data_IF_388818586990
#
_entry.id   IF_388818586990
#
_cell.length_a   1.000
_cell.length_b   1.000
_cell.length_c   1.000
_cell.angle_alpha   90.00
_cell.angle_beta   90.00
_cell.angle_gamma   90.00
#
_symmetry.space_group_name_H-M   'P 1'
#
loop_
_entity.id
_entity.type
_entity.pdbx_description
1 polymer ?
#
# COMPACT_ATOMS: atom_id res chain seq x y z
N UNK A 1 25.80 57.54 28.33
CA UNK A 1 24.43 57.42 28.53
C UNK A 1 23.70 56.24 27.79
N UNK A 2 23.54 55.37 28.61
CA UNK A 2 22.90 53.81 28.37
C UNK A 2 22.71 53.40 26.92
N UNK A 3 23.56 52.34 26.93
CA UNK A 3 23.31 51.27 25.19
C UNK A 3 22.88 50.03 26.26
N UNK A 4 21.64 50.09 26.16
CA UNK A 4 21.29 48.56 27.02
C UNK A 4 20.87 47.20 26.29
N UNK A 5 21.72 46.40 26.66
CA UNK A 5 21.76 44.82 26.17
C UNK A 5 20.57 43.95 26.09
N UNK A 6 20.54 43.46 25.07
CA UNK A 6 18.91 42.29 25.08
C UNK A 6 19.43 41.62 26.43
N UNK A 7 18.06 41.80 26.95
CA UNK A 7 18.01 40.22 28.34
C UNK A 7 18.33 39.25 27.99
N UNK A 8 18.41 38.44 28.98
CA UNK A 8 18.52 36.59 28.60
C UNK A 8 16.94 35.99 28.30
N UNK A 9 16.90 35.08 27.68
CA UNK A 9 15.49 34.34 27.64
C UNK A 9 15.25 33.41 28.65
N UNK A 10 14.43 33.60 28.88
CA UNK A 10 14.35 32.54 30.58
C UNK A 10 13.96 30.88 29.68
N UNK A 11 15.00 29.99 30.20
CA UNK A 11 14.93 28.44 29.72
C UNK A 11 13.42 27.98 30.07
N UNK A 12 12.77 27.56 29.07
CA UNK A 12 11.74 26.76 28.52
C UNK A 12 11.75 25.26 29.26
N UNK A 13 11.33 25.40 30.46
CA UNK A 13 10.91 24.11 31.46
C UNK A 13 9.94 23.40 30.64
N UNK A 14 9.85 22.27 30.37
CA UNK A 14 9.12 21.43 29.89
C UNK A 14 7.45 21.06 31.01
N UNK A 15 6.42 21.92 30.75
CA UNK A 15 5.29 22.13 31.69
C UNK A 15 4.67 21.15 30.53
N UNK A 16 4.65 19.80 31.66
CA UNK A 16 3.96 18.65 32.06
C UNK A 16 2.22 19.11 31.34
N UNK A 17 1.71 18.44 30.35
CA UNK A 17 0.15 18.46 29.94
C UNK A 17 -0.18 17.80 30.96
N UNK A 18 -0.75 18.56 31.52
CA UNK A 18 -1.98 18.25 32.83
C UNK A 18 -3.29 17.18 31.83
N UNK A 19 -3.32 16.38 32.53
CA UNK A 19 -4.57 15.45 32.37
C UNK A 19 -5.86 16.26 33.02
N UNK A 20 -6.25 16.66 32.10
CA UNK A 20 -7.74 17.40 32.42
C UNK A 20 -8.53 16.10 33.50
N UNK A 21 -9.03 17.07 34.15
CA UNK A 21 -9.75 16.60 35.51
C UNK A 21 -11.40 17.21 34.96
N UNK A 22 -12.29 16.17 35.14
CA UNK A 22 -13.58 16.57 34.62
C UNK A 22 -14.17 16.65 36.54
N UNK A 23 -14.93 18.15 36.27
CA UNK A 23 -15.49 18.56 37.64
C UNK A 23 -16.82 18.67 37.32
N UNK A 24 -17.74 18.39 38.43
CA UNK A 24 -19.07 18.68 38.16
C UNK A 24 -19.41 20.29 38.19
N UNK A 25 -20.67 20.47 37.87
CA UNK A 25 -21.10 22.05 38.06
C UNK A 25 -21.25 22.65 39.56
N UNK A 26 -20.75 22.02 40.92
CA UNK A 26 -20.33 22.47 41.39
C UNK A 26 -18.97 21.96 42.18
N UNK A 27 -17.72 21.62 41.60
CA UNK A 27 -16.69 22.00 41.94
C UNK A 27 -16.20 20.63 42.49
N UNK A 28 -16.85 19.54 42.55
CA UNK A 28 -16.58 18.29 43.00
C UNK A 28 -15.83 17.57 41.71
N UNK A 29 -14.72 16.52 42.74
CA UNK A 29 -14.20 15.44 41.18
C UNK A 29 -14.80 14.30 41.03
N UNK A 30 -15.59 13.49 39.88
CA UNK A 30 -16.27 12.93 39.69
C UNK A 30 -15.68 11.48 39.47
N UNK A 31 -15.04 10.64 40.13
CA UNK A 31 -14.12 9.56 40.21
C UNK A 31 -12.75 9.77 39.79
N UNK A 32 -11.84 9.04 40.65
CA UNK A 32 -10.38 8.85 40.47
C UNK A 32 -9.81 8.06 39.18
N UNK A 33 -9.25 8.43 38.49
CA UNK A 33 -8.59 7.72 37.31
C UNK A 33 -7.98 6.13 37.81
N UNK A 34 -8.82 5.09 37.34
CA UNK A 34 -7.84 3.75 37.51
C UNK A 34 -6.65 3.90 36.78
N UNK A 35 -5.93 3.29 37.86
CA UNK A 35 -4.30 3.00 37.11
C UNK A 35 -4.09 1.57 36.39
N UNK A 36 -4.37 1.74 34.98
CA UNK A 36 -3.79 0.97 34.02
C UNK A 36 -2.69 0.78 33.86
N UNK A 37 -2.01 -0.54 34.10
CA UNK A 37 -0.58 -1.40 34.13
C UNK A 37 0.32 -0.52 33.54
N UNK A 38 1.18 -0.41 34.23
CA UNK A 38 2.80 0.07 33.90
C UNK A 38 3.69 -0.11 32.96
N UNK A 39 3.98 0.07 31.99
CA UNK A 39 5.48 0.02 31.53
C UNK A 39 6.55 -0.57 31.85
N UNK A 40 6.57 -2.04 31.39
CA UNK A 40 7.43 -2.94 31.59
C UNK A 40 8.78 -2.38 31.26
N UNK A 41 9.89 -1.74 32.06
CA UNK A 41 11.36 -1.75 31.34
C UNK A 41 11.66 -2.53 30.24
N UNK A 42 12.11 -2.47 29.18
CA UNK A 42 13.12 -2.89 28.05
C UNK A 42 14.27 -3.04 28.69
N UNK A 43 14.64 -4.08 29.09
CA UNK A 43 16.27 -4.46 29.02
C UNK A 43 16.74 -4.43 28.06
N UNK A 44 18.20 -3.79 27.16
CA UNK A 44 19.32 -3.73 26.85
C UNK A 44 19.30 -5.43 26.21
N UNK A 45 19.26 -5.75 24.88
CA UNK A 45 19.51 -7.41 24.53
C UNK A 45 20.60 -6.47 23.51
N UNK A 46 22.36 -7.40 23.80
CA UNK A 46 23.28 -6.75 23.38
C UNK A 46 23.00 -8.13 22.59
N UNK A 47 23.76 -9.10 21.10
CA UNK A 47 23.67 -10.00 20.53
C UNK A 47 24.59 -11.09 20.98
N UNK A 48 24.42 -12.04 20.96
CA UNK A 48 25.23 -12.49 19.92
C UNK A 48 24.85 -14.04 18.95
N UNK A 49 25.07 -14.64 17.88
CA UNK A 49 25.12 -15.20 16.83
C UNK A 49 24.69 -16.97 17.51
N UNK A 50 24.25 -17.36 16.44
CA UNK A 50 24.48 -18.88 15.80
C UNK A 50 23.25 -19.84 15.73
N UNK A 51 23.32 -20.53 14.78
CA UNK A 51 22.53 -21.80 14.71
C UNK A 51 21.18 -21.93 14.53
N UNK A 52 20.27 -21.31 14.06
CA UNK A 52 19.46 -21.90 13.43
C UNK A 52 18.63 -22.02 12.24
N UNK A 53 18.87 -23.00 11.18
CA UNK A 53 17.90 -22.56 10.57
C UNK A 53 16.74 -22.90 10.47
N UNK A 54 15.84 -22.21 9.20
CA UNK A 54 14.15 -22.12 9.54
C UNK A 54 14.10 -23.23 8.67
N UNK A 55 12.80 -23.62 9.06
CA UNK A 55 12.23 -25.23 8.46
C UNK A 55 10.94 -24.24 7.51
N UNK A 56 11.06 -25.05 6.47
CA UNK A 56 10.51 -24.74 5.38
C UNK A 56 8.92 -25.00 5.62
N UNK A 57 8.60 -24.25 6.02
CA UNK A 57 7.25 -23.90 5.74
C UNK A 57 6.45 -23.55 4.11
N UNK A 58 6.12 -24.19 3.32
CA UNK A 58 5.08 -24.08 2.17
C UNK A 58 4.13 -22.64 2.70
N UNK A 59 4.50 -22.00 1.61
CA UNK A 59 3.58 -20.67 1.62
C UNK A 59 1.99 -21.69 0.99
N UNK A 60 1.34 -21.11 1.22
CA UNK A 60 -0.22 -21.07 0.84
C UNK A 60 -0.47 -19.92 0.34
N UNK A 61 -1.35 -19.80 -0.64
CA UNK A 61 -1.58 -18.73 -1.35
C UNK A 61 -2.31 -17.56 -0.25
N UNK A 62 -1.79 -16.39 -0.48
CA UNK A 62 -1.54 -15.13 0.32
C UNK A 62 -3.53 -15.00 0.50
N UNK A 63 -4.13 -15.30 1.57
CA UNK A 63 -5.68 -14.38 1.68
C UNK A 63 -5.23 -13.10 1.29
N UNK A 64 -6.69 -12.67 0.67
CA UNK A 64 -6.74 -11.40 0.07
C UNK A 64 -6.89 -10.56 1.63
N UNK A 65 -5.85 -9.17 1.17
CA UNK A 65 -5.53 -8.36 2.52
C UNK A 65 -6.69 -7.97 2.96
N UNK A 66 -6.43 -8.20 4.62
CA UNK A 66 -7.54 -7.84 5.68
C UNK A 66 -8.28 -6.50 5.48
N UNK A 67 -8.31 -5.64 4.57
CA UNK A 67 -8.64 -4.12 4.55
C UNK A 67 -9.65 -4.98 4.05
N UNK A 68 -10.04 -5.78 2.49
CA UNK A 68 -10.77 -6.22 1.46
C UNK A 68 -11.61 -7.28 2.39
N UNK A 69 -11.41 -7.57 2.99
CA UNK A 69 -12.36 -9.05 3.98
C UNK A 69 -12.76 -7.92 4.89
N UNK A 70 -12.63 -7.04 5.32
CA UNK A 70 -13.56 -5.97 6.45
C UNK A 70 -14.25 -4.79 5.61
N UNK A 71 -13.32 -4.38 4.54
CA UNK A 71 -14.59 -3.77 3.69
C UNK A 71 -15.97 -4.32 3.10
N UNK A 72 -15.39 -5.69 2.25
CA UNK A 72 -16.34 -6.51 2.29
C UNK A 72 -17.53 -7.43 3.44
N UNK A 73 -17.35 -7.03 4.45
CA UNK A 73 -17.65 -7.47 5.51
C UNK A 73 -18.95 -6.73 5.69
N UNK A 74 -18.32 -5.38 6.08
CA UNK A 74 -19.23 -4.21 5.97
C UNK A 74 -20.27 -3.62 4.75
N UNK A 75 -19.99 -3.80 3.46
CA UNK A 75 -20.52 -3.91 2.61
C UNK A 75 -21.51 -4.54 1.95
N UNK A 76 -21.09 -6.26 2.33
CA UNK A 76 -22.17 -6.53 2.44
C UNK A 76 -23.62 -7.57 3.36
N UNK A 77 -23.72 -5.96 4.08
CA UNK A 77 -24.94 -6.29 4.40
C UNK A 77 -26.11 -6.38 3.59
N UNK A 78 -26.09 -6.69 2.44
CA UNK A 78 -27.06 -6.90 1.29
C UNK A 78 -27.78 -8.51 1.63
N UNK A 79 -29.19 -8.39 1.64
CA UNK A 79 -30.01 -9.19 1.99
C UNK A 79 -29.61 -10.29 1.09
N UNK A 80 -29.15 -11.55 1.13
CA UNK A 80 -28.99 -12.66 -0.12
C UNK A 80 -30.13 -13.04 -0.48
N UNK A 81 -30.30 -12.89 -2.08
CA UNK A 81 -31.11 -13.96 -2.15
C UNK A 81 -31.69 -14.72 -2.19
N UNK A 82 -32.92 -16.06 -2.18
CA UNK A 82 -32.92 -17.64 -2.05
C UNK A 82 -32.57 -18.14 -2.50
N UNK A 83 -31.93 -17.96 -3.90
CA UNK A 83 -31.28 -18.40 -4.65
C UNK A 83 -29.66 -18.28 -4.22
N UNK A 84 -29.40 -17.47 -4.30
CA UNK A 84 -27.62 -17.64 -3.01
C UNK A 84 -27.62 -18.45 -1.84
N UNK A 85 -29.25 -18.77 -1.29
CA UNK A 85 -28.95 -19.24 0.14
C UNK A 85 -28.86 -21.06 -0.63
N UNK A 86 -29.62 -20.88 -1.40
CA UNK A 86 -29.78 -22.61 -1.93
C UNK A 86 -28.25 -22.33 -2.11
N UNK A 87 -28.11 -22.20 -3.31
CA UNK A 87 -26.69 -22.43 -3.96
C UNK A 87 -25.77 -22.15 -3.16
N UNK A 88 -25.70 -21.62 -1.83
CA UNK A 88 -24.17 -21.65 -0.86
C UNK A 88 -24.36 -22.83 0.02
N UNK A 89 -26.04 -23.89 0.25
CA UNK A 89 -25.58 -25.26 0.47
C UNK A 89 -25.69 -26.05 -0.13
N UNK A 90 -26.26 -26.19 -1.17
CA UNK A 90 -26.19 -27.35 -2.03
C UNK A 90 -24.49 -27.72 -2.67
N UNK A 91 -23.91 -26.02 -3.03
CA UNK A 91 -22.20 -25.56 -3.34
C UNK A 91 -21.48 -27.08 -1.70
N UNK A 92 -21.73 -26.44 -0.93
CA UNK A 92 -21.17 -26.93 0.56
C UNK A 92 -21.62 -28.75 0.55
N UNK A 93 -22.66 -29.03 0.11
CA UNK A 93 -22.78 -30.62 0.38
C UNK A 93 -22.33 -31.58 -0.68
N UNK A 94 -22.32 -30.96 -2.13
CA UNK A 94 -21.64 -31.27 -3.21
C UNK A 94 -20.17 -31.24 -3.25
N UNK A 95 -19.53 -30.56 -2.66
CA UNK A 95 -18.21 -30.58 -2.64
C UNK A 95 -17.74 -31.20 -1.18
N UNK A 96 -18.80 -31.83 -0.46
CA UNK A 96 -18.33 -32.41 0.85
C UNK A 96 -18.36 -34.31 0.21
N UNK A 97 -19.28 -34.10 -0.97
CA UNK A 97 -18.99 -35.63 -1.54
C UNK A 97 -18.20 -35.69 -3.15
N UNK A 98 -17.33 -34.55 -3.72
CA UNK A 98 -16.99 -34.88 -4.54
C UNK A 98 -15.96 -33.61 -4.23
N UNK A 99 -14.93 -33.83 -3.79
CA UNK A 99 -13.79 -32.55 -3.43
C UNK A 99 -13.29 -31.69 -5.04
N UNK A 100 -13.26 -32.30 -6.02
CA UNK A 100 -13.08 -31.68 -6.98
C UNK A 100 -13.56 -31.49 -8.60
N UNK A 101 -14.64 -31.06 -8.23
CA UNK A 101 -15.36 -30.99 -9.27
C UNK A 101 -15.72 -29.41 -10.30
N UNK A 102 -15.55 -29.97 -11.42
CA UNK A 102 -15.15 -28.51 -12.37
C UNK A 102 -16.36 -27.82 -12.46
N UNK A 103 -15.80 -26.09 -11.95
CA UNK A 103 -16.73 -25.11 -11.74
C UNK A 103 -17.88 -24.92 -12.79
N UNK A 104 -18.15 -25.35 -13.90
CA UNK A 104 -19.16 -25.26 -14.87
C UNK A 104 -19.84 -26.46 -14.22
N UNK A 105 -19.35 -27.66 -14.26
CA UNK A 105 -20.21 -28.52 -14.14
C UNK A 105 -21.15 -28.34 -12.79
N UNK A 106 -20.65 -27.82 -11.36
CA UNK A 106 -20.91 -27.08 -10.49
C UNK A 106 -22.21 -26.14 -10.29
N UNK A 107 -22.06 -25.43 -11.20
CA UNK A 107 -22.69 -24.37 -12.11
C UNK A 107 -23.89 -25.22 -12.11
N UNK A 108 -23.79 -25.65 -13.36
CA UNK A 108 -25.18 -26.09 -14.01
C UNK A 108 -26.06 -26.93 -13.42
N UNK A 109 -25.31 -27.82 -12.37
CA UNK A 109 -25.71 -28.45 -11.41
C UNK A 109 -26.77 -27.92 -10.14
N UNK A 110 -26.29 -26.86 -9.63
CA UNK A 110 -27.06 -25.81 -9.03
C UNK A 110 -28.19 -25.06 -9.47
N UNK A 111 -27.66 -24.89 -10.99
CA UNK A 111 -29.25 -23.86 -11.48
C UNK A 111 -30.17 -25.25 -11.53
N UNK A 112 -30.17 -26.63 -12.26
CA UNK A 112 -31.25 -27.17 -12.59
C UNK A 112 -31.96 -27.84 -11.41
N UNK A 113 -30.90 -27.98 -10.27
CA UNK A 113 -31.08 -28.12 -9.01
C UNK A 113 -32.18 -27.21 -8.33
N UNK A 114 -31.92 -25.84 -8.61
CA UNK A 114 -32.73 -24.65 -8.37
C UNK A 114 -34.39 -24.91 -8.92
N UNK A 115 -34.09 -25.13 -10.60
CA UNK A 115 -35.23 -24.62 -11.07
C UNK A 115 -36.24 -26.27 -10.92
N UNK A 116 -35.76 -27.25 -10.70
CA UNK A 116 -36.40 -28.74 -10.04
C UNK A 116 -36.97 -28.24 -8.62
N UNK A 117 -36.61 -27.75 -8.08
CA UNK A 117 -37.11 -27.11 -6.44
C UNK A 117 -38.86 -26.85 -6.80
N UNK A 118 -39.62 -27.65 -5.79
CA UNK A 118 -40.81 -27.36 -5.93
C UNK A 118 -41.11 -25.54 -5.31
N UNK A 119 -42.80 -24.87 -5.35
CA UNK A 119 -42.63 -23.77 -5.13
C UNK A 119 -42.81 -23.51 -3.51
N UNK A 120 -42.77 -24.48 -2.90
CA UNK A 120 -43.24 -24.77 -1.11
C UNK A 120 -41.70 -24.71 -0.80
N UNK A 121 -40.47 -25.10 -1.33
CA UNK A 121 -39.57 -25.67 -0.90
C UNK A 121 -38.61 -24.13 -1.11
N UNK A 122 -38.92 -23.41 -2.08
CA UNK A 122 -38.59 -22.02 -2.78
C UNK A 122 -38.53 -21.21 -1.89
N UNK A 123 -40.20 -21.37 -1.33
CA UNK A 123 -40.44 -20.38 -0.32
C UNK A 123 -39.89 -20.58 1.13
N UNK A 124 -39.35 -21.77 1.50
CA UNK A 124 -38.37 -22.29 2.75
C UNK A 124 -36.90 -21.69 2.44
N UNK A 125 -36.35 -21.17 1.39
CA UNK A 125 -35.15 -20.49 0.94
C UNK A 125 -35.34 -19.02 1.20
N UNK A 126 -36.46 -18.61 0.93
CA UNK A 126 -37.36 -16.94 1.00
C UNK A 126 -37.38 -16.71 2.03
N UNK A 127 -37.47 -17.64 3.03
CA UNK A 127 -37.54 -17.51 4.63
C UNK A 127 -36.65 -17.42 5.46
N UNK A 128 -35.19 -18.36 5.34
CA UNK A 128 -34.03 -18.42 5.62
C UNK A 128 -33.33 -17.37 5.03
N UNK A 129 -33.69 -16.58 3.70
CA UNK A 129 -33.06 -15.69 2.96
C UNK A 129 -33.56 -14.24 4.00
N UNK A 130 -34.50 -13.72 4.53
CA UNK A 130 -34.92 -12.77 5.30
C UNK A 130 -34.51 -13.30 6.88
N UNK A 131 -33.63 -14.00 7.43
CA UNK A 131 -32.90 -14.05 8.81
C UNK A 131 -31.50 -13.60 8.71
N UNK A 132 -30.91 -12.96 9.40
CA UNK A 132 -29.88 -12.11 9.62
C UNK A 132 -28.68 -13.27 9.36
N UNK A 133 -27.43 -13.03 9.19
CA UNK A 133 -26.37 -13.89 8.64
C UNK A 133 -25.93 -14.18 10.05
N UNK A 134 -26.78 -13.91 11.33
CA UNK A 134 -25.87 -14.52 12.51
C UNK A 134 -26.54 -15.76 13.20
N UNK A 135 -27.68 -16.24 12.71
CA UNK A 135 -28.19 -17.46 13.22
C UNK A 135 -27.99 -18.53 12.68
N UNK A 136 -27.41 -18.88 11.43
CA UNK A 136 -26.98 -19.94 10.66
C UNK A 136 -25.74 -20.75 10.89
N UNK A 137 -24.77 -20.23 11.93
CA UNK A 137 -23.81 -21.07 12.63
C UNK A 137 -24.14 -22.42 13.76
N UNK A 138 -25.13 -22.38 13.64
CA UNK A 138 -25.48 -23.91 15.05
C UNK A 138 -25.59 -25.12 13.63
N UNK A 139 -24.49 -26.44 14.08
CA UNK A 139 -24.83 -27.51 13.23
C UNK A 139 -26.15 -28.47 13.69
N UNK A 140 -26.98 -29.14 12.95
CA UNK A 140 -27.77 -30.00 13.61
C UNK A 140 -26.96 -31.23 14.52
N UNK A 141 -27.49 -31.47 15.59
CA UNK A 141 -26.92 -33.12 15.91
C UNK A 141 -28.68 -33.37 16.49
N UNK A 142 -29.00 -35.28 15.71
CA UNK A 142 -30.51 -35.92 16.05
C UNK A 142 -29.75 -36.26 16.91
N UNK A 143 -31.27 -36.76 17.44
CA UNK A 143 -32.31 -36.27 18.14
C UNK A 143 -32.62 -37.23 19.47
N UNK A 144 -33.52 -36.86 20.21
CA UNK A 144 -34.20 -37.63 21.81
C UNK A 144 -35.65 -36.37 21.86
N UNK A 145 -36.28 -37.55 21.45
CA UNK A 145 -37.87 -37.42 21.95
C UNK A 145 -38.99 -36.00 21.98
N UNK A 146 -39.61 -36.23 21.31
CA UNK A 146 -41.02 -35.31 21.53
C UNK A 146 -41.34 -35.23 22.45
N UNK A 147 -41.57 -33.81 22.97
CA UNK A 147 -42.19 -33.18 23.91
C UNK A 147 -43.75 -32.45 22.86
N UNK A 148 -44.21 -32.57 22.66
CA UNK A 148 -45.72 -31.74 22.32
C UNK A 148 -46.12 -30.52 22.79
N UNK A 149 -45.81 -29.34 22.70
CA UNK A 149 -46.63 -28.44 23.09
C UNK A 149 -46.63 -27.05 22.34
N UNK A 150 -47.07 -26.40 22.07
CA UNK A 150 -47.70 -25.04 22.24
C UNK A 150 -47.05 -24.34 21.02
N UNK A 151 -47.77 -24.41 20.06
CA UNK A 151 -47.11 -22.91 18.92
C UNK A 151 -46.17 -21.74 19.28
N UNK A 152 -45.11 -21.11 18.96
CA UNK A 152 -44.30 -19.90 19.28
C UNK A 152 -45.48 -19.04 18.90
N UNK A 153 -46.61 -18.38 20.31
CA UNK A 153 -46.94 -17.45 20.46
C UNK A 153 -45.70 -15.98 19.76
N UNK A 154 -46.67 -15.25 18.54
CA UNK A 154 -45.71 -14.57 18.10
C UNK A 154 -45.40 -13.53 19.11
N UNK A 155 -44.26 -13.41 19.47
CA UNK A 155 -43.71 -12.34 19.92
C UNK A 155 -43.88 -11.06 19.03
N UNK A 156 -44.99 -10.22 19.29
CA UNK A 156 -44.98 -9.32 18.85
C UNK A 156 -44.00 -8.04 19.57
N UNK A 157 -43.65 -7.57 18.74
CA UNK A 157 -42.20 -6.88 19.00
C UNK A 157 -42.82 -5.84 19.42
N UNK A 158 -42.85 -4.95 20.80
CA UNK A 158 -43.01 -3.99 21.66
C UNK A 158 -42.20 -2.75 20.19
N UNK A 159 -42.15 -2.55 19.43
CA UNK A 159 -41.23 -1.71 19.04
C UNK A 159 -42.60 -0.52 18.66
N UNK A 160 -42.04 0.12 19.72
CA UNK A 160 -42.83 1.12 19.66
C UNK A 160 -42.81 1.79 18.16
N UNK A 161 -43.53 1.98 17.17
CA UNK A 161 -43.70 2.34 15.71
C UNK A 161 -43.90 3.99 15.96
N UNK A 162 -42.80 4.59 15.70
CA UNK A 162 -42.50 5.92 15.80
C UNK A 162 -43.23 6.58 14.34
N UNK A 163 -44.29 7.22 14.27
CA UNK A 163 -44.28 7.69 12.92
C UNK A 163 -43.80 8.95 13.08
N UNK A 164 -42.98 9.55 11.83
CA UNK A 164 -41.67 10.67 12.39
C UNK A 164 -42.49 11.19 10.81
N UNK A 165 -43.12 12.44 11.69
CA UNK A 165 -43.53 13.52 10.18
C UNK A 165 -42.43 14.19 9.86
N UNK A 166 -41.49 13.49 8.58
CA UNK A 166 -40.69 14.17 7.72
C UNK A 166 -41.59 14.36 6.41
N UNK A 167 -40.71 15.74 6.11
CA UNK A 167 -41.27 16.04 4.48
C UNK A 167 -39.70 16.09 3.28
N UNK A 168 -40.00 15.13 2.58
CA UNK A 168 -38.92 14.69 1.72
C UNK A 168 -38.59 16.29 0.94
N UNK A 169 -39.42 16.83 0.58
CA UNK A 169 -38.47 18.36 0.32
C UNK A 169 -38.00 19.46 0.93
N UNK A 170 -38.53 19.13 2.51
CA UNK A 170 -37.90 19.98 3.69
C UNK A 170 -35.98 18.97 3.50
N UNK A 171 -36.50 17.74 3.17
CA UNK A 171 -34.74 17.02 3.68
C UNK A 171 -33.93 17.40 2.23
N UNK A 172 -34.77 17.39 1.42
CA UNK A 172 -34.33 17.70 -0.32
C UNK A 172 -33.53 19.17 -0.10
N UNK A 173 -34.25 19.88 0.26
CA UNK A 173 -33.54 21.57 0.52
C UNK A 173 -32.51 21.42 1.41
N UNK A 174 -33.00 20.92 2.91
CA UNK A 174 -31.69 20.67 3.68
C UNK A 174 -30.47 20.05 3.08
N UNK A 175 -30.66 19.49 1.63
CA UNK A 175 -29.10 18.66 1.65
C UNK A 175 -29.04 18.87 -0.11
N UNK A 176 -29.62 20.12 -0.14
CA UNK A 176 -29.24 20.71 -1.85
C UNK A 176 -27.90 21.25 -2.49
N UNK A 177 -27.34 22.03 -1.15
CA UNK A 177 -26.15 21.54 -1.64
C UNK A 177 -25.24 20.35 -1.77
N UNK A 178 -25.78 19.11 -1.42
CA UNK A 178 -24.92 18.14 -1.25
C UNK A 178 -25.72 17.42 -2.83
N UNK A 179 -26.67 17.60 -3.28
CA UNK A 179 -27.64 17.39 -4.41
C UNK A 179 -27.01 17.84 -5.64
N UNK A 180 -26.56 19.49 -5.74
CA UNK A 180 -25.70 20.23 -6.39
C UNK A 180 -24.33 19.72 -6.28
N UNK A 181 -23.66 18.96 -5.34
CA UNK A 181 -22.29 18.34 -5.51
C UNK A 181 -22.74 17.24 -6.42
N UNK A 182 -23.35 16.26 -5.71
CA UNK A 182 -23.93 14.91 -6.56
C UNK A 182 -24.07 15.39 -8.39
N UNK A 183 -24.31 16.41 -8.69
CA UNK A 183 -24.50 16.93 -10.20
C UNK A 183 -23.28 17.53 -10.89
N UNK A 184 -21.90 17.84 -9.93
CA UNK A 184 -20.50 18.02 -10.47
C UNK A 184 -20.66 16.71 -11.33
N UNK A 185 -19.63 16.97 -12.48
CA UNK A 185 -19.01 15.83 -13.35
C UNK A 185 -18.11 15.00 -12.54
N UNK A 186 -17.71 14.00 -12.32
CA UNK A 186 -16.59 13.22 -11.53
C UNK A 186 -15.41 13.60 -11.83
N UNK A 187 -15.07 14.73 -11.34
CA UNK A 187 -13.73 14.65 -11.66
C UNK A 187 -12.72 13.55 -11.85
N UNK A 188 -11.85 13.50 -12.43
CA UNK A 188 -10.29 13.07 -12.54
C UNK A 188 -9.46 13.00 -11.85
N UNK A 189 -9.51 14.01 -11.26
CA UNK A 189 -8.60 14.62 -9.96
C UNK A 189 -8.89 13.66 -9.05
N UNK A 190 -7.26 13.39 -8.40
CA UNK A 190 -7.21 12.45 -7.50
C UNK A 190 -7.86 13.21 -5.75
N UNK A 191 -8.44 13.06 -5.00
CA UNK A 191 -8.78 13.84 -3.88
C UNK A 191 -9.20 12.61 -2.76
N UNK A 192 -8.41 13.00 -1.88
CA UNK A 192 -8.27 12.50 -0.75
C UNK A 192 -9.65 12.83 0.69
N UNK A 193 -10.38 11.48 0.81
CA UNK A 193 -11.69 11.53 1.37
C UNK A 193 -11.29 11.53 2.94
N UNK A 194 -10.51 10.07 3.30
CA UNK A 194 -10.39 10.34 4.93
C UNK A 194 -9.71 9.23 5.61
N UNK A 195 -9.36 9.03 6.37
CA UNK A 195 -8.54 7.95 6.95
C UNK A 195 -9.38 6.62 7.15
N UNK A 196 -8.98 5.63 7.01
CA UNK A 196 -10.09 4.30 7.61
C UNK A 196 -9.60 3.95 8.66
N UNK A 197 -10.20 4.32 9.81
CA UNK A 197 -10.37 4.61 11.22
C UNK A 197 -10.78 2.75 11.40
N UNK A 198 -9.98 2.15 12.42
CA UNK A 198 -9.85 0.55 12.97
C UNK A 198 -9.05 -0.19 11.98
N UNK A 199 -8.58 0.30 10.91
CA UNK A 199 -7.66 -0.52 10.10
C UNK A 199 -6.32 -0.63 11.21
N UNK A 200 -5.25 -1.95 11.02
CA UNK A 200 -3.81 -1.79 11.66
C UNK A 200 -2.71 -1.20 11.13
N UNK A 201 -3.46 -1.00 9.56
CA UNK A 201 -2.26 -0.56 8.49
C UNK A 201 -3.06 1.24 8.48
N UNK A 202 -2.40 2.32 8.54
CA UNK A 202 -2.87 3.93 7.79
C UNK A 202 -2.94 3.72 6.42
N UNK A 203 -4.69 3.49 6.59
CA UNK A 203 -4.87 3.17 5.07
C UNK A 203 -5.94 4.44 5.32
N UNK A 204 -6.18 4.74 3.57
CA UNK A 204 -7.22 6.16 3.31
C UNK A 204 -7.68 5.81 2.30
N UNK A 205 -8.94 6.52 2.02
CA UNK A 205 -9.86 6.58 0.93
C UNK A 205 -9.36 7.58 0.24
N UNK A 206 -9.31 7.16 -1.16
CA UNK A 206 -8.77 8.43 -2.13
C UNK A 206 -9.77 8.51 -3.65
N UNK A 207 -10.65 9.21 -4.13
CA UNK A 207 -11.12 9.24 -5.23
C UNK A 207 -9.68 9.34 -6.05
N UNK A 208 -9.86 8.61 -7.41
CA UNK A 208 -9.10 8.49 -8.14
C UNK A 208 -9.82 8.20 -9.46
N UNK A 209 -9.17 8.93 -10.49
CA UNK A 209 -10.22 8.18 -11.66
C UNK A 209 -11.58 8.14 -11.87
N UNK A 210 -12.66 8.66 -11.29
CA UNK A 210 -13.56 8.25 -10.77
C UNK A 210 -14.25 6.74 -10.22
N UNK A 211 -13.06 6.82 -9.70
CA UNK A 211 -12.90 4.80 -8.25
C UNK A 211 -12.33 5.42 -7.00
N UNK A 212 -13.84 4.77 -6.27
CA UNK A 212 -12.88 5.04 -4.74
C UNK A 212 -12.10 3.67 -4.57
N UNK A 213 -10.83 3.91 -4.31
CA UNK A 213 -9.56 3.19 -3.78
C UNK A 213 -9.44 3.56 -2.25
N UNK A 214 -8.77 2.05 -1.67
CA UNK A 214 -7.65 2.97 -0.59
C UNK A 214 -6.61 2.96 -1.02
N UNK A 215 -6.03 3.73 -0.37
CA UNK A 215 -4.81 4.06 -0.49
C UNK A 215 -3.57 3.66 0.94
N UNK A 216 -2.55 3.04 0.53
CA UNK A 216 -1.78 2.44 1.48
C UNK A 216 -0.20 3.32 1.53
N UNK A 217 -0.20 4.21 2.77
CA UNK A 217 0.48 5.39 2.78
C UNK A 217 2.10 5.04 2.96
N UNK A 218 2.02 3.85 3.85
CA UNK A 218 3.61 3.09 3.81
C UNK A 218 4.10 2.72 2.62
N UNK A 219 2.94 2.00 1.46
CA UNK A 219 3.07 1.94 0.46
C UNK A 219 3.74 2.61 -0.67
N UNK A 220 2.57 4.22 -0.54
CA UNK A 220 3.42 5.28 -1.25
C UNK A 220 4.22 5.60 -0.78
N UNK A 221 4.68 5.83 0.67
CA UNK A 221 6.32 6.42 0.61
C UNK A 221 7.26 5.50 0.22
N UNK A 222 6.80 3.87 0.60
CA UNK A 222 8.18 2.98 0.04
C UNK A 222 8.90 3.70 -1.42
N UNK A 223 7.55 3.53 -2.66
CA UNK A 223 7.49 3.09 -3.54
C UNK A 223 8.27 5.16 -4.49
N UNK A 224 7.62 5.95 -3.33
CA UNK A 224 8.50 7.54 -3.55
C UNK A 224 10.04 7.48 -3.09
N UNK A 225 10.29 6.57 -2.07
CA UNK A 225 12.02 7.15 -1.87
C UNK A 225 12.47 6.22 -2.38
N UNK A 226 11.93 4.91 -2.84
CA UNK A 226 13.00 4.08 -3.92
C UNK A 226 13.10 4.66 -5.20
N UNK A 227 12.07 5.13 -5.67
CA UNK A 227 12.38 6.13 -7.26
C UNK A 227 13.43 7.22 -7.08
N UNK A 228 13.18 7.70 -5.57
CA UNK A 228 14.38 9.07 -4.93
C UNK A 228 15.49 8.33 -4.94
N UNK A 229 16.11 7.30 -4.39
CA UNK A 229 16.70 6.39 -4.06
C UNK A 229 17.46 5.81 -5.61
N UNK A 230 16.89 5.30 -6.27
CA UNK A 230 17.01 4.40 -7.47
C UNK A 230 18.09 5.79 -8.99
N UNK A 231 17.43 7.11 -8.35
CA UNK A 231 17.73 8.23 -9.49
C UNK A 231 19.07 9.09 -8.56
N UNK A 232 19.03 9.06 -7.54
CA UNK A 232 20.15 9.78 -6.81
C UNK A 232 21.29 9.30 -5.85
N UNK A 233 20.72 8.02 -4.95
CA UNK A 233 21.42 7.23 -4.42
C UNK A 233 23.02 7.20 -4.39
N UNK A 234 24.18 7.41 -3.87
CA UNK A 234 25.29 7.55 -3.95
C UNK A 234 26.03 6.20 -3.56
N UNK A 235 26.30 5.19 -4.46
CA UNK A 235 26.78 3.88 -3.47
C UNK A 235 28.14 3.81 -3.07
N UNK A 236 28.54 3.21 -1.52
CA UNK A 236 29.46 3.53 -0.65
C UNK A 236 30.74 3.03 -1.92
N UNK A 237 31.76 3.56 -2.10
CA UNK A 237 32.90 2.84 -2.66
C UNK A 237 33.93 2.83 -1.82
N UNK A 238 34.94 1.78 -2.06
CA UNK A 238 36.06 1.84 -1.47
C UNK A 238 37.25 2.27 -2.08
N UNK A 239 38.58 2.59 -1.74
CA UNK A 239 39.61 2.58 -2.37
C UNK A 239 40.06 1.05 -2.97
N UNK A 240 40.69 1.22 -4.55
CA UNK A 240 41.10 0.02 -4.84
C UNK A 240 42.53 -0.60 -4.88
N UNK A 241 43.08 -1.74 -3.81
CA UNK A 241 43.99 -1.79 -3.72
C UNK A 241 44.39 -3.15 -3.80
N UNK A 242 45.21 -3.66 -5.43
CA UNK A 242 45.83 -2.44 -5.76
C UNK A 242 44.93 -1.65 -6.88
N UNK A 243 45.38 -0.53 -7.21
CA UNK A 243 44.37 -0.08 -8.73
C UNK A 243 44.46 -0.55 -9.77
N UNK A 244 42.95 -0.97 -10.25
CA UNK A 244 42.72 -1.50 -11.03
C UNK A 244 43.01 -0.57 -12.33
N UNK A 245 43.81 -0.60 -13.59
CA UNK A 245 44.47 -0.26 -14.72
C UNK A 245 43.49 -1.21 -15.74
N UNK A 246 42.57 -0.20 -16.41
CA UNK A 246 41.70 -0.73 -17.21
C UNK A 246 41.92 -0.43 -18.84
N UNK A 247 42.32 -1.13 -19.98
CA UNK A 247 42.34 -1.18 -21.17
C UNK A 247 41.61 -1.38 -22.66
N UNK A 248 41.19 -1.29 -23.64
CA UNK A 248 40.44 -1.41 -24.54
C UNK A 248 40.43 -2.84 -24.51
N UNK A 249 41.50 -3.58 -24.13
CA UNK A 249 41.68 -5.18 -24.08
C UNK A 249 40.88 -5.93 -23.27
N UNK A 250 41.04 -5.08 -21.62
CA UNK A 250 40.26 -5.77 -21.05
C UNK A 250 38.87 -5.47 -20.68
N UNK A 251 38.14 -4.78 -21.51
CA UNK A 251 36.80 -4.12 -21.69
C UNK A 251 36.21 -5.03 -22.88
N UNK A 252 37.22 -5.42 -23.80
CA UNK A 252 36.67 -6.87 -24.96
C UNK A 252 36.33 -5.84 -25.49
N UNK A 253 36.12 -4.55 -25.78
CA UNK A 253 34.99 -4.03 -26.60
C UNK A 253 35.54 -2.67 -26.82
N UNK A 254 35.59 -1.75 -28.36
CA UNK A 254 36.41 -0.40 -28.43
C UNK A 254 35.18 0.37 -28.15
N UNK A 255 34.00 -0.10 -28.84
CA UNK A 255 32.66 0.19 -28.06
C UNK A 255 32.80 0.65 -26.70
N UNK A 256 32.66 -0.03 -26.06
CA UNK A 256 32.24 0.41 -24.30
C UNK A 256 33.61 1.03 -23.91
N UNK A 257 34.77 1.19 -24.41
CA UNK A 257 35.78 1.70 -24.47
C UNK A 257 36.03 3.08 -24.77
N UNK A 258 35.34 3.36 -26.41
CA UNK A 258 34.73 4.62 -26.74
C UNK A 258 33.69 5.77 -25.70
N UNK A 259 32.74 4.75 -24.97
CA UNK A 259 31.74 5.00 -24.04
C UNK A 259 32.27 5.77 -23.07
N UNK A 260 33.12 4.91 -22.60
CA UNK A 260 33.86 5.47 -21.11
C UNK A 260 34.91 6.58 -21.18
N UNK A 261 35.33 6.82 -22.70
CA UNK A 261 35.89 7.70 -22.67
C UNK A 261 35.25 9.31 -23.35
N UNK A 262 33.60 8.93 -23.91
CA UNK A 262 32.99 9.99 -24.22
C UNK A 262 32.28 10.23 -22.90
N UNK A 263 32.56 9.73 -21.51
CA UNK A 263 31.50 10.38 -20.39
C UNK A 263 32.36 11.37 -20.19
N UNK A 264 30.85 12.07 -19.01
CA UNK A 264 31.71 13.16 -18.28
C UNK A 264 32.69 13.27 -17.18
N UNK A 265 33.59 13.95 -17.69
CA UNK A 265 34.69 14.50 -16.63
C UNK A 265 35.49 15.75 -17.07
N UNK A 266 36.04 15.45 -15.62
CA UNK A 266 36.94 16.83 -14.91
C UNK A 266 38.07 16.86 -15.14
N UNK A 267 39.12 17.43 -15.52
CA UNK A 267 40.21 17.55 -14.92
C UNK A 267 40.41 18.46 -14.02
N UNK A 268 40.77 17.51 -12.62
CA UNK A 268 41.38 18.18 -11.77
C UNK A 268 42.60 18.74 -11.37
N UNK A 269 43.29 17.86 -12.04
CA UNK A 269 44.83 18.68 -11.89
C UNK A 269 45.73 19.04 -13.44
N UNK A 270 46.60 19.72 -13.20
CA UNK A 270 47.55 20.03 -14.32
C UNK A 270 48.40 18.91 -14.98
N UNK A 271 48.13 18.11 -14.63
CA UNK A 271 48.77 16.49 -14.56
C UNK A 271 48.12 16.22 -15.87
N UNK A 272 46.89 16.83 -16.66
CA UNK A 272 46.16 16.23 -17.93
C UNK A 272 45.47 14.86 -17.29
N UNK A 273 45.43 14.11 -16.19
CA UNK A 273 44.54 13.45 -16.16
C UNK A 273 43.22 14.12 -15.64
N UNK A 274 42.01 12.92 -16.71
CA UNK A 274 40.64 13.63 -16.05
C UNK A 274 40.16 12.35 -15.13
N UNK A 275 39.27 12.95 -14.64
CA UNK A 275 38.66 11.89 -13.42
C UNK A 275 36.91 12.18 -14.23
N UNK A 276 36.79 10.89 -14.75
CA UNK A 276 34.94 10.47 -14.57
C UNK A 276 34.73 10.95 -13.84
N UNK A 277 33.24 12.02 -13.95
CA UNK A 277 32.34 12.52 -13.02
C UNK A 277 30.90 12.44 -13.31
N UNK A 278 30.63 11.07 -14.88
CA UNK A 278 29.39 10.97 -14.90
C UNK A 278 28.81 10.43 -13.79
N UNK A 279 27.34 10.72 -13.69
CA UNK A 279 26.22 9.86 -12.52
C UNK A 279 26.01 8.55 -12.68
N UNK A 280 26.43 8.47 -14.06
CA UNK A 280 26.02 6.58 -14.61
C UNK A 280 27.25 6.31 -13.41
N UNK A 281 28.83 6.09 -13.42
CA UNK A 281 29.56 5.35 -13.00
C UNK A 281 29.70 6.01 -11.22
N UNK A 282 30.07 7.16 -11.04
CA UNK A 282 29.78 7.79 -10.02
C UNK A 282 28.61 7.21 -8.83
N UNK A 283 27.31 7.76 -9.33
CA UNK A 283 26.74 7.08 -7.91
C UNK A 283 26.30 5.80 -7.93
N UNK A 284 26.97 4.86 -8.71
CA UNK A 284 26.97 3.62 -8.99
C UNK A 284 28.75 2.79 -8.01
N UNK A 285 28.88 3.68 -7.83
CA UNK A 285 30.52 3.91 -6.42
C UNK A 285 31.70 3.60 -7.85
N UNK A 286 31.64 3.63 -9.01
CA UNK A 286 32.79 3.50 -9.75
C UNK A 286 33.49 4.75 -9.88
N UNK A 287 35.23 5.14 -9.50
CA UNK A 287 35.46 6.43 -9.59
C UNK A 287 36.63 5.81 -10.46
N UNK A 288 37.09 6.37 -11.76
CA UNK A 288 37.87 5.86 -12.83
C UNK A 288 38.35 7.06 -13.35
N UNK A 289 39.82 7.04 -13.33
CA UNK A 289 40.45 8.46 -13.88
C UNK A 289 40.82 8.07 -15.34
N UNK A 290 41.29 8.69 -16.18
CA UNK A 290 41.84 8.56 -17.56
C UNK A 290 43.03 9.27 -17.33
N UNK A 291 44.20 8.27 -17.78
CA UNK A 291 45.15 8.66 -17.89
C UNK A 291 45.63 9.53 -19.24
N UNK A 292 46.51 10.32 -19.05
CA UNK A 292 47.29 11.25 -19.91
C UNK A 292 47.20 10.50 -21.70
N UNK A 293 46.60 10.98 -22.33
CA UNK A 293 46.99 10.77 -23.69
C UNK A 293 45.75 9.34 -24.31
N UNK A 294 44.77 8.78 -22.83
CA UNK A 294 43.30 7.68 -23.41
C UNK A 294 43.79 6.96 -23.71
N UNK A 295 44.64 6.04 -23.69
CA UNK A 295 44.79 4.68 -23.85
C UNK A 295 45.14 3.93 -22.83
N UNK A 296 44.56 4.67 -21.44
CA UNK A 296 44.66 3.48 -19.98
C UNK A 296 43.86 4.51 -19.23
N UNK A 297 43.07 3.65 -18.37
CA UNK A 297 42.48 3.94 -17.30
C UNK A 297 42.45 3.35 -15.96
N UNK A 298 42.03 4.26 -14.98
CA UNK A 298 42.78 3.33 -13.30
C UNK A 298 41.28 3.68 -12.42
N UNK A 299 40.87 2.36 -12.22
CA UNK A 299 39.90 2.41 -11.00
C UNK A 299 40.28 3.11 -9.96
N UNK A 300 40.13 3.88 -9.19
CA UNK A 300 40.71 4.64 -7.86
C UNK A 300 39.91 4.14 -6.88
N UNK A 301 38.58 3.62 -6.83
CA UNK A 301 37.51 3.46 -6.35
C UNK A 301 36.61 2.29 -6.64
N UNK A 302 36.16 1.17 -6.43
CA UNK A 302 35.02 0.71 -6.36
C UNK A 302 34.21 0.46 -5.46
N UNK A 303 32.67 0.43 -5.55
CA UNK A 303 31.68 -0.66 -4.17
C UNK A 303 32.75 -2.23 -3.94
N UNK A 304 32.50 -1.83 -2.45
CA UNK A 304 32.01 -3.59 -1.59
C UNK A 304 31.92 -4.88 -2.44
N UNK A 305 32.52 -5.78 -2.36
CA UNK A 305 32.12 -7.06 -3.24
C UNK A 305 31.77 -6.59 -5.08
N UNK A 306 32.50 -5.66 -5.37
CA UNK A 306 31.81 -5.19 -6.69
C UNK A 306 33.08 -5.56 -7.36
N UNK A 307 32.73 -6.24 -8.59
CA UNK A 307 33.58 -6.76 -9.82
C UNK A 307 33.88 -5.47 -11.45
N UNK A 308 34.75 -5.52 -11.56
CA UNK A 308 35.30 -4.94 -12.78
C UNK A 308 34.21 -5.02 -13.63
N UNK A 309 33.36 -6.64 -13.89
CA UNK A 309 32.43 -7.22 -14.85
C UNK A 309 31.29 -6.54 -14.66
N UNK A 310 30.94 -5.70 -13.24
CA UNK A 310 29.68 -5.21 -13.37
C UNK A 310 29.96 -3.36 -13.64
N UNK A 311 30.76 -2.89 -13.92
CA UNK A 311 31.12 -1.41 -14.76
C UNK A 311 31.11 -2.02 -15.69
N UNK A 312 31.40 -3.00 -16.78
CA UNK A 312 31.38 -2.88 -17.93
C UNK A 312 29.60 -3.64 -17.89
N UNK A 313 29.22 -4.25 -17.35
CA UNK A 313 27.26 -3.76 -17.41
C UNK A 313 27.16 -2.57 -17.86
N UNK A 314 27.22 -1.69 -16.54
CA UNK A 314 27.10 -0.64 -16.66
C UNK A 314 27.56 0.46 -17.87
N UNK A 315 28.60 0.27 -18.60
CA UNK A 315 28.93 0.48 -19.51
C UNK A 315 27.91 -0.26 -21.04
N UNK A 316 27.41 -1.07 -20.67
CA UNK A 316 27.09 -1.67 -22.02
C UNK A 316 25.55 -1.08 -22.28
N UNK A 317 24.82 -0.93 -21.13
CA UNK A 317 23.96 -0.37 -20.78
C UNK A 317 23.95 1.19 -21.36
N UNK A 318 25.04 1.72 -20.85
CA UNK A 318 24.89 3.11 -21.44
C UNK A 318 25.21 3.42 -22.76
N UNK A 319 25.77 2.24 -23.56
CA UNK A 319 26.06 2.08 -25.01
C UNK A 319 24.90 1.98 -25.92
N UNK A 320 24.04 0.58 -25.18
CA UNK A 320 22.83 0.59 -25.84
C UNK A 320 21.41 1.44 -25.64
N UNK A 321 21.66 2.54 -24.44
CA UNK A 321 20.44 3.35 -24.54
C UNK A 321 21.22 4.70 -24.38
N UNK A 322 21.18 5.67 -25.54
CA UNK A 322 21.42 6.72 -25.35
C UNK A 322 20.84 8.14 -24.09
N UNK A 323 19.51 7.94 -23.60
CA UNK A 323 19.10 8.22 -22.39
C UNK A 323 19.07 7.71 -21.89
N UNK A 324 19.77 6.50 -21.11
CA UNK A 324 20.09 6.16 -19.92
C UNK A 324 20.09 7.03 -18.86
N UNK A 325 19.60 6.22 -17.72
CA UNK A 325 19.48 7.27 -16.19
C UNK A 325 20.14 6.33 -15.65
N UNK A 326 20.33 6.72 -14.52
CA UNK A 326 21.34 6.24 -13.44
C UNK A 326 20.28 5.44 -12.94
N UNK A 327 19.14 5.26 -12.86
CA UNK A 327 17.82 4.65 -12.28
C UNK A 327 17.85 3.11 -13.40
N UNK A 328 18.07 3.51 -14.36
CA UNK A 328 18.30 2.24 -15.72
C UNK A 328 19.39 1.49 -15.41
N UNK A 329 20.46 2.07 -15.23
CA UNK A 329 21.65 1.47 -15.02
C UNK A 329 21.97 1.04 -13.67
N UNK A 330 21.29 1.24 -12.52
CA UNK A 330 21.42 0.35 -11.26
C UNK A 330 21.15 -1.58 -11.34
N UNK A 331 22.95 -1.71 -11.76
CA UNK A 331 22.89 -3.11 -10.89
C UNK A 331 21.78 -3.84 -9.95
N UNK A 332 21.47 -4.85 -10.72
CA UNK A 332 20.39 -6.28 -9.59
C UNK A 332 20.58 -5.82 -8.72
N UNK A 333 21.71 -5.91 -7.39
CA UNK A 333 22.24 -6.15 -6.51
C UNK A 333 21.97 -4.78 -5.83
N UNK A 334 22.19 -3.39 -6.45
CA UNK A 334 22.02 -2.60 -5.68
C UNK A 334 20.48 -2.12 -5.65
N UNK A 335 19.84 -2.53 -7.05
CA UNK A 335 18.45 -2.24 -6.96
C UNK A 335 17.97 -3.18 -5.63
N UNK A 336 17.86 -4.56 -5.49
CA UNK A 336 17.94 -5.32 -4.16
C UNK A 336 18.07 -4.19 -2.53
N UNK A 337 19.32 -3.85 -2.77
CA UNK A 337 19.82 -3.51 -1.68
C UNK A 337 19.03 -1.59 -1.50
N UNK A 338 18.83 -0.56 -2.49
CA UNK A 338 18.32 0.29 -2.60
C UNK A 338 16.49 -0.20 -2.02
N UNK A 339 15.99 -1.18 -2.16
CA UNK A 339 14.63 -2.02 -1.80
C UNK A 339 14.66 -2.14 -0.70
N UNK A 340 15.53 -2.72 0.06
CA UNK A 340 15.33 -3.02 1.64
C UNK A 340 15.86 -2.12 2.13
N UNK A 341 16.79 -0.47 1.61
CA UNK A 341 17.00 0.96 2.37
C UNK A 341 15.25 1.78 2.24
N UNK A 342 14.87 1.52 1.13
CA UNK A 342 13.76 2.13 1.15
C UNK A 342 12.46 1.93 2.05
N UNK A 343 12.74 0.63 2.52
CA UNK A 343 11.75 -0.44 3.19
C UNK A 343 12.43 -0.08 4.55
N UNK A 344 13.27 0.12 4.81
CA UNK A 344 13.86 0.61 6.09
C UNK A 344 13.85 1.79 6.59
N UNK A 345 13.74 2.80 5.72
CA UNK A 345 13.48 4.35 5.84
C UNK A 345 11.97 4.47 6.47
N UNK A 346 10.99 4.06 5.65
CA UNK A 346 9.47 4.07 5.97
C UNK A 346 9.31 3.01 7.24
N UNK A 347 10.02 2.53 7.61
CA UNK A 347 9.68 1.54 8.73
C UNK A 347 10.38 2.54 10.02
N UNK A 348 11.03 3.88 9.87
CA UNK A 348 11.75 4.85 11.44
C UNK A 348 10.59 5.77 11.05
N UNK A 349 9.82 5.56 9.68
CA UNK A 349 8.99 6.85 9.99
C UNK A 349 7.85 6.93 11.08
N UNK A 350 7.42 7.92 11.55
CA UNK A 350 5.76 7.74 12.03
C UNK A 350 4.70 7.05 11.57
N UNK A 351 4.00 6.01 11.99
CA UNK A 351 2.97 4.90 11.11
C UNK A 351 1.71 5.77 10.82
N UNK A 352 1.49 6.72 11.64
CA UNK A 352 0.64 7.80 11.35
C UNK A 352 1.06 8.98 10.55
N UNK A 353 0.22 9.34 9.07
CA UNK A 353 0.12 10.62 8.28
C UNK A 353 -1.26 11.61 8.85
N UNK A 354 -0.84 12.49 8.59
CA UNK A 354 -1.79 14.09 8.73
C UNK A 354 -2.18 14.01 7.67
N UNK A 355 -3.53 14.38 7.12
CA UNK A 355 -4.40 14.86 6.36
C UNK A 355 -3.34 15.47 4.86
N UNK A 356 -2.64 16.49 5.59
CA UNK A 356 -1.81 17.79 4.61
C UNK A 356 -0.57 17.05 3.81
N UNK A 357 0.05 15.98 5.38
CA UNK A 357 0.71 15.09 4.18
C UNK A 357 0.46 14.10 3.06
N UNK A 358 -0.45 13.89 3.62
CA UNK A 358 -1.29 12.81 2.14
C UNK A 358 -1.69 13.16 1.10
N UNK A 359 -1.87 14.84 1.30
CA UNK A 359 -2.42 15.03 0.24
C UNK A 359 -1.23 15.81 -0.88
N UNK A 360 -0.06 15.95 -0.43
CA UNK A 360 0.90 16.55 -0.53
C UNK A 360 1.72 15.31 -1.46
N UNK A 361 1.85 14.28 -1.09
CA UNK A 361 2.11 13.37 -1.26
C UNK A 361 1.26 12.58 -2.62
N UNK A 362 -0.03 12.91 -2.22
CA UNK A 362 -0.96 12.24 -3.39
C UNK A 362 -0.42 13.42 -5.05
N UNK A 363 -0.62 14.82 -4.45
CA UNK A 363 -0.51 15.82 -5.46
C UNK A 363 1.30 15.58 -6.20
N UNK A 364 2.35 15.43 -5.76
CA UNK A 364 3.23 15.11 -6.56
C UNK A 364 3.68 13.85 -7.18
N UNK A 365 2.61 12.94 -7.12
CA UNK A 365 2.80 11.73 -7.42
C UNK A 365 1.62 10.38 -7.49
N UNK A 366 0.98 11.18 -8.53
CA UNK A 366 -0.73 10.53 -8.79
C UNK A 366 -0.28 9.26 -9.90
N UNK A 367 1.26 9.57 -10.78
CA UNK A 367 1.07 8.51 -11.58
C UNK A 367 1.55 6.92 -10.95
N UNK A 368 1.85 7.30 -9.08
CA UNK A 368 2.23 6.28 -8.76
C UNK A 368 1.16 4.99 -8.29
N UNK A 369 -0.11 6.07 -8.15
CA UNK A 369 -1.11 5.39 -7.52
C UNK A 369 -1.68 3.93 -8.66
N UNK A 370 -1.17 3.86 -9.86
CA UNK A 370 -1.19 2.38 -10.54
C UNK A 370 0.05 1.91 -10.55
N UNK A 371 1.20 1.97 -10.18
CA UNK A 371 2.42 0.98 -9.94
C UNK A 371 2.12 0.26 -8.54
N UNK A 372 2.82 -0.96 -8.82
CA UNK A 372 2.93 -1.17 -7.78
C UNK A 372 4.34 -1.06 -6.58
N UNK A 373 4.15 -1.65 -5.54
CA UNK A 373 4.81 -1.15 -4.51
C UNK A 373 6.44 -1.77 -4.56
N UNK A 374 6.77 -1.55 -3.74
CA UNK A 374 8.50 -2.76 -3.81
C UNK A 374 8.66 -3.85 -3.82
N UNK A 375 7.31 -4.24 -3.07
CA UNK A 375 6.95 -5.60 -2.76
C UNK A 375 6.02 -6.14 -3.71
N UNK A 376 5.57 -5.85 -4.79
CA UNK A 376 4.48 -5.91 -5.60
C UNK A 376 3.15 -5.96 -5.47
N UNK A 377 2.84 -5.11 -4.60
CA UNK A 377 1.75 -4.92 -4.44
C UNK A 377 1.13 -3.76 -4.75
N UNK A 378 -0.60 -3.69 -4.64
CA UNK A 378 -0.90 -2.30 -5.39
C UNK A 378 -0.89 -1.14 -4.38
N UNK A 379 -0.13 -0.38 -4.64
CA UNK A 379 -0.30 1.25 -3.72
C UNK A 379 -1.38 1.17 -3.23
N UNK A 380 -2.58 1.92 -4.12
CA UNK A 380 -3.75 1.72 -4.56
C UNK A 380 -4.83 0.43 -5.08
N UNK A 381 -6.05 0.61 -4.30
CA UNK A 381 -6.92 -0.53 -4.72
C UNK A 381 -8.21 -0.30 -4.73
N UNK A 382 -8.60 -0.42 -5.75
CA UNK A 382 -10.18 0.00 -6.19
C UNK A 382 -10.94 -0.98 -5.44
N UNK A 383 -12.06 -0.63 -5.05
CA UNK A 383 -13.20 -1.54 -4.20
C UNK A 383 -14.36 -0.67 -5.00
N UNK A 384 -14.84 0.04 -5.31
CA UNK A 384 -15.82 0.71 -5.81
C UNK A 384 -16.21 1.44 -7.24
N UNK A 385 -16.82 1.44 -8.15
CA UNK A 385 -16.87 1.91 -9.33
C UNK A 385 -17.47 3.09 -9.11
N UNK A 386 -17.62 4.49 -9.11
CA UNK A 386 -18.51 5.60 -9.08
C UNK A 386 -19.07 5.38 -10.67
N UNK A 387 -18.56 5.24 -11.71
CA UNK A 387 -18.80 5.34 -13.50
C UNK A 387 -20.00 4.81 -13.52
N UNK A 388 -20.19 3.25 -12.58
CA UNK A 388 -21.65 2.70 -12.96
C UNK A 388 -22.63 3.25 -11.93
N UNK A 389 -22.55 4.41 -11.17
CA UNK A 389 -23.65 4.32 -10.33
C UNK A 389 -24.18 5.88 -11.03
N UNK A 390 -23.68 6.72 -11.22
CA UNK A 390 -23.84 7.98 -11.94
C UNK A 390 -23.25 8.17 -13.08
N UNK A 391 -24.11 8.22 -14.76
CA UNK A 391 -23.99 7.50 -15.54
C UNK A 391 -22.40 7.80 -16.05
N UNK A 392 -22.36 6.93 -17.41
CA UNK A 392 -20.93 6.69 -17.85
C UNK A 392 -20.21 8.37 -18.23
N UNK A 393 -18.69 8.24 -17.75
CA UNK A 393 -17.95 9.07 -18.06
C UNK A 393 -17.12 8.60 -19.14
N UNK A 394 -16.92 8.75 -20.48
CA UNK A 394 -15.93 8.05 -21.16
C UNK A 394 -14.56 8.89 -20.91
N UNK A 395 -13.67 7.65 -20.86
CA UNK A 395 -12.31 7.87 -20.98
C UNK A 395 -11.84 7.70 -22.48
N UNK A 396 -12.56 9.00 -23.50
CA UNK A 396 -11.91 9.00 -24.06
C UNK A 396 -11.68 10.60 -24.74
N UNK A 397 -10.37 11.11 -24.23
CA UNK A 397 -9.81 12.30 -24.89
C UNK A 397 -8.34 12.65 -24.58
N UNK A 398 -7.96 11.22 -24.68
CA UNK A 398 -5.96 11.56 -24.67
C UNK A 398 -5.36 10.42 -25.43
N UNK A 399 -5.67 10.67 -27.05
CA UNK A 399 -5.19 10.07 -27.95
C UNK A 399 -5.78 10.46 -28.78
N UNK A 400 -5.49 11.78 -29.64
CA UNK A 400 -5.11 12.30 -31.23
C UNK A 400 -5.19 13.64 -30.84
N UNK A 401 -3.27 13.57 -31.04
CA UNK A 401 -2.82 15.01 -31.47
C UNK A 401 -1.52 14.98 -31.87
N UNK A 402 -1.19 14.46 -32.70
CA UNK A 402 -0.15 14.41 -33.80
C UNK A 402 -0.16 13.95 -35.40
N UNK A 403 -0.79 14.46 -36.24
CA UNK A 403 0.19 14.00 -37.33
C UNK A 403 1.46 15.60 -37.87
#
# INVERSE_FOLDING_TARGET
KNVTAPRPVPERQASLWSLGILQNTQGRTVAEPTRVGGIAEKRPMISPLKDRTPSKKMRTPAKPSGVQSWLKGLLSTQKRSAKEVYCARQKKEILSQVSDMPLMELSELLEEGWTSLTPDEKQQYEKQAGKSPIECNKLPSMPQQAKESTLPKQSASNWKKVELQFSMPSIKKHFEDYCQLSQQPLSLETTLVGPLRGCPTDAWVVWHKAKLCTLNTARLREAIIFKRLLASYPISSEEADPIITVTPIILRSDLLWNTLLGMKNETRDTSGILNVTDPLLTFNGFHVRILPGGSKAEIVKLPKDQALSEMVEILKLASSCPSATVATCRLPRTVALLRDEATRMVRNMPPKMLRDEVEELLAGQQDLLQELCVHNRPICTHFFDMSTSFGHVSEDMSSQVTL
#
